data_IF_053909271353
#
_entry.id   IF_053909271353
#
_cell.length_a   1.000
_cell.length_b   1.000
_cell.length_c   1.000
_cell.angle_alpha   90.00
_cell.angle_beta   90.00
_cell.angle_gamma   90.00
#
_symmetry.space_group_name_H-M   'P 1'
#
loop_
_entity.id
_entity.type
_entity.pdbx_description
1 polymer ?
#
# COMPACT_ATOMS: atom_id res chain seq x y z
N UNK A 1 -2.57 71.91 -16.67
CA UNK A 1 -3.74 71.53 -16.30
C UNK A 1 -4.14 70.01 -17.62
N UNK A 2 -3.49 69.76 -18.21
CA UNK A 2 -3.89 68.73 -19.87
C UNK A 2 -3.25 67.45 -19.65
N UNK A 3 -2.16 67.13 -19.15
CA UNK A 3 -1.72 65.24 -18.30
C UNK A 3 -2.47 64.90 -17.61
N UNK A 4 -3.19 65.50 -16.65
CA UNK A 4 -4.04 65.43 -16.11
C UNK A 4 -5.41 64.40 -16.51
N UNK A 5 -5.67 64.97 -17.49
CA UNK A 5 -7.04 64.37 -17.97
C UNK A 5 -6.85 63.05 -18.80
N UNK A 6 -5.16 63.06 -19.63
CA UNK A 6 -5.11 61.68 -20.24
C UNK A 6 -5.37 60.34 -19.80
N UNK A 7 -4.80 60.61 -18.23
CA UNK A 7 -4.97 59.43 -17.30
C UNK A 7 -6.38 59.08 -16.94
N UNK A 8 -7.48 59.87 -17.05
CA UNK A 8 -8.84 59.57 -16.48
C UNK A 8 -9.80 59.29 -18.31
N UNK A 9 -9.03 59.50 -19.34
CA UNK A 9 -9.38 58.91 -20.52
C UNK A 9 -9.52 57.42 -20.40
N UNK A 10 -7.91 57.09 -20.31
CA UNK A 10 -7.96 55.37 -20.06
C UNK A 10 -8.81 54.61 -19.78
N UNK A 11 -9.91 55.40 -19.03
CA UNK A 11 -10.87 54.31 -18.58
C UNK A 11 -11.72 54.54 -19.93
N UNK A 12 -11.96 54.30 -21.22
CA UNK A 12 -12.91 54.15 -21.72
C UNK A 12 -13.04 53.15 -22.23
N UNK A 13 -14.67 52.95 -21.67
CA UNK A 13 -15.09 51.66 -21.90
C UNK A 13 -14.99 50.28 -20.70
N UNK A 14 -15.50 50.67 -19.23
CA UNK A 14 -16.03 49.55 -18.28
C UNK A 14 -16.95 48.79 -19.39
N UNK A 15 -17.03 47.72 -20.45
CA UNK A 15 -17.66 46.86 -21.02
C UNK A 15 -17.31 45.58 -19.63
N UNK A 16 -19.07 45.52 -19.13
CA UNK A 16 -18.80 44.82 -18.49
C UNK A 16 -17.89 43.67 -18.60
N UNK A 17 -17.48 43.03 -17.27
CA UNK A 17 -16.51 41.81 -17.29
C UNK A 17 -17.57 40.94 -17.94
N UNK A 18 -17.80 40.59 -18.85
CA UNK A 18 -18.46 39.47 -19.15
C UNK A 18 -17.41 38.36 -18.42
N UNK A 19 -18.07 37.20 -17.80
CA UNK A 19 -16.78 36.30 -17.84
C UNK A 19 -16.85 35.66 -18.95
N UNK A 20 -15.28 35.70 -19.31
CA UNK A 20 -15.19 34.92 -20.45
C UNK A 20 -15.60 33.71 -20.82
N UNK A 21 -16.18 33.04 -21.28
CA UNK A 21 -17.06 31.30 -21.43
C UNK A 21 -15.55 30.49 -21.07
N UNK A 22 -14.35 31.19 -22.24
CA UNK A 22 -13.02 30.49 -22.34
C UNK A 22 -12.63 30.22 -21.23
N UNK A 23 -12.13 31.34 -20.33
CA UNK A 23 -11.80 31.63 -19.18
C UNK A 23 -12.41 30.67 -17.90
N UNK A 24 -13.67 30.81 -17.67
CA UNK A 24 -14.26 29.72 -16.52
C UNK A 24 -14.06 28.13 -17.19
N UNK A 25 -14.15 27.87 -18.63
CA UNK A 25 -13.35 26.90 -19.29
C UNK A 25 -12.21 26.18 -19.05
N UNK A 26 -11.12 27.10 -19.18
CA UNK A 26 -9.69 26.76 -18.77
C UNK A 26 -9.48 26.44 -17.39
N UNK A 27 -10.78 27.30 -16.47
CA UNK A 27 -10.56 26.94 -15.18
C UNK A 27 -11.21 25.59 -14.97
N UNK A 28 -12.31 25.17 -15.33
CA UNK A 28 -12.70 24.15 -14.99
C UNK A 28 -11.98 22.83 -15.37
N UNK A 29 -11.16 22.65 -16.64
CA UNK A 29 -10.06 21.92 -17.09
C UNK A 29 -9.26 21.95 -16.06
N UNK A 30 -8.13 22.89 -15.95
CA UNK A 30 -7.09 22.91 -14.78
C UNK A 30 -7.78 22.13 -13.30
N UNK A 31 -8.81 22.63 -12.37
CA UNK A 31 -9.73 21.71 -11.73
C UNK A 31 -9.78 20.25 -11.65
N UNK A 32 -10.23 19.58 -13.15
CA UNK A 32 -10.56 18.82 -13.31
C UNK A 32 -9.00 17.62 -13.55
N UNK A 33 -8.48 18.45 -14.43
CA UNK A 33 -6.80 17.82 -14.13
C UNK A 33 -6.04 17.63 -13.30
N UNK A 34 -6.29 18.50 -12.19
CA UNK A 34 -5.95 18.51 -10.80
C UNK A 34 -6.43 17.55 -9.92
N UNK A 35 -7.77 17.02 -9.89
CA UNK A 35 -8.47 16.23 -9.50
C UNK A 35 -8.34 14.92 -9.68
N UNK A 36 -7.92 14.55 -11.38
CA UNK A 36 -7.79 13.69 -11.87
C UNK A 36 -6.17 12.97 -11.03
N UNK A 37 -4.99 14.32 -11.89
CA UNK A 37 -4.17 14.04 -10.84
C UNK A 37 -4.08 13.14 -9.54
N UNK A 38 -4.46 14.06 -8.11
CA UNK A 38 -4.67 13.44 -6.84
C UNK A 38 -5.29 12.24 -7.06
N UNK A 39 -6.62 11.66 -7.73
CA UNK A 39 -6.83 10.37 -8.03
C UNK A 39 -6.14 9.63 -7.84
N UNK A 40 -5.05 9.74 -9.00
CA UNK A 40 -4.51 9.03 -9.50
C UNK A 40 -3.17 8.17 -8.99
N UNK A 41 -2.90 9.82 -7.96
CA UNK A 41 -1.81 9.44 -6.90
C UNK A 41 -2.11 9.43 -5.41
N UNK A 42 -3.10 9.10 -5.58
CA UNK A 42 -4.15 8.20 -4.01
C UNK A 42 -4.07 6.80 -4.75
N UNK A 43 -4.83 6.47 -5.75
CA UNK A 43 -5.12 5.05 -6.59
C UNK A 43 -3.10 3.96 -6.37
N UNK A 44 -2.53 5.03 -7.04
CA UNK A 44 -0.88 4.37 -7.15
C UNK A 44 -0.78 4.38 -5.76
N UNK A 45 -0.87 4.85 -4.69
CA UNK A 45 -0.71 4.79 -3.26
C UNK A 45 -1.29 3.64 -2.18
N UNK A 46 -2.35 3.39 -2.96
CA UNK A 46 -3.24 2.28 -2.31
C UNK A 46 -2.84 1.15 -3.03
N UNK A 47 -2.46 1.11 -4.43
CA UNK A 47 -2.24 0.10 -5.10
C UNK A 47 -0.57 -0.61 -4.57
N UNK A 48 0.12 0.60 -3.82
CA UNK A 48 1.88 0.17 -3.47
C UNK A 48 1.60 -0.37 -2.54
N UNK A 49 0.32 0.30 -0.91
CA UNK A 49 0.08 -0.67 -0.26
C UNK A 49 -0.76 -1.71 0.21
N UNK A 50 -1.45 -1.91 -0.99
CA UNK A 50 -1.88 -3.06 -1.03
C UNK A 50 -0.57 -4.48 -1.14
N UNK A 51 0.44 -3.92 -2.73
CA UNK A 51 1.23 -4.98 -2.78
C UNK A 51 2.70 -5.17 -1.81
N UNK A 52 2.35 -4.09 -0.72
CA UNK A 52 3.55 -4.11 0.76
C UNK A 52 2.63 -5.33 1.57
N UNK A 53 1.35 -4.85 1.52
CA UNK A 53 0.87 -5.64 2.84
C UNK A 53 0.66 -7.34 2.27
N UNK A 54 0.28 -7.40 0.91
CA UNK A 54 1.02 -9.13 0.07
C UNK A 54 1.98 -9.28 0.58
N UNK A 55 3.33 -8.58 0.18
CA UNK A 55 4.96 -8.86 0.90
C UNK A 55 4.85 -8.97 2.17
N UNK A 56 4.09 -7.77 3.06
CA UNK A 56 4.16 -8.01 4.92
C UNK A 56 3.57 -9.35 5.12
N UNK A 57 2.30 -10.09 4.57
CA UNK A 57 1.73 -11.15 4.58
C UNK A 57 2.93 -12.64 4.21
N UNK A 58 3.44 -12.31 3.43
CA UNK A 58 4.35 -13.34 2.71
C UNK A 58 5.51 -13.15 3.31
N UNK A 59 6.12 -12.48 4.01
CA UNK A 59 7.11 -12.23 4.83
C UNK A 59 7.03 -12.97 6.32
N UNK A 60 5.85 -13.08 6.85
CA UNK A 60 5.71 -13.19 7.96
C UNK A 60 5.17 -14.94 7.99
N UNK A 61 4.50 -15.16 6.93
CA UNK A 61 4.25 -16.79 6.52
C UNK A 61 6.06 -17.33 6.44
N UNK A 62 6.80 -16.61 5.52
CA UNK A 62 8.57 -17.26 5.98
C UNK A 62 9.04 -17.57 7.14
N UNK A 63 8.92 -15.98 7.90
CA UNK A 63 9.42 -16.42 9.31
C UNK A 63 8.37 -17.68 10.10
N UNK A 64 7.34 -17.85 10.34
CA UNK A 64 6.63 -19.16 10.72
C UNK A 64 6.99 -20.13 10.43
N UNK A 65 7.21 -20.12 9.25
CA UNK A 65 8.12 -21.41 8.28
C UNK A 65 9.62 -22.13 9.28
N UNK A 66 10.37 -20.65 9.44
CA UNK A 66 11.56 -20.61 9.74
C UNK A 66 11.17 -21.23 11.08
N UNK A 67 10.51 -20.37 12.18
CA UNK A 67 10.39 -21.17 13.23
C UNK A 67 9.79 -22.37 13.83
N UNK A 68 8.87 -23.02 13.06
CA UNK A 68 8.55 -24.17 13.25
C UNK A 68 9.55 -25.08 12.49
N UNK A 69 10.17 -24.96 11.25
CA UNK A 69 11.47 -25.66 11.37
C UNK A 69 12.84 -25.52 12.94
N UNK A 70 13.11 -24.67 13.37
CA UNK A 70 13.36 -24.05 14.74
C UNK A 70 13.31 -24.79 15.23
N UNK A 71 11.34 -25.12 15.61
CA UNK A 71 10.61 -25.94 16.94
C UNK A 71 11.28 -27.85 16.47
N UNK A 72 11.21 -27.95 15.31
CA UNK A 72 11.20 -29.65 14.95
C UNK A 72 12.97 -29.54 15.15
N UNK A 73 13.78 -29.23 14.98
CA UNK A 73 15.45 -28.93 15.14
C UNK A 73 15.40 -28.72 16.54
N UNK A 74 14.72 -28.25 17.62
CA UNK A 74 14.45 -28.22 19.10
C UNK A 74 14.09 -29.32 19.87
N UNK A 75 13.08 -30.15 19.12
CA UNK A 75 12.13 -31.43 19.09
C UNK A 75 13.40 -32.56 18.84
N UNK A 76 14.19 -32.73 18.04
CA UNK A 76 14.69 -33.30 17.47
C UNK A 76 16.20 -33.41 18.63
N UNK A 77 16.51 -32.29 18.76
CA UNK A 77 17.90 -32.11 19.95
C UNK A 77 17.18 -32.71 21.65
N UNK A 78 16.12 -32.12 21.80
CA UNK A 78 15.37 -32.59 23.13
C UNK A 78 15.09 -34.68 23.06
N UNK A 79 15.01 -35.09 22.16
CA UNK A 79 14.97 -36.78 21.66
C UNK A 79 16.54 -36.81 22.02
N UNK A 80 17.06 -36.31 21.12
CA UNK A 80 18.75 -37.10 21.83
C UNK A 80 19.16 -36.65 22.89
N UNK A 81 18.59 -35.88 23.54
CA UNK A 81 18.89 -36.02 24.65
C UNK A 81 18.37 -36.80 26.00
N UNK A 82 17.44 -37.36 25.23
CA UNK A 82 16.35 -38.20 26.10
C UNK A 82 15.62 -37.40 27.29
N UNK A 83 15.58 -36.26 26.72
CA UNK A 83 14.25 -35.48 27.40
C UNK A 83 12.80 -35.92 27.50
N UNK A 84 12.39 -36.15 26.20
CA UNK A 84 11.21 -36.17 25.83
C UNK A 84 10.67 -37.77 25.77
N UNK A 85 9.84 -39.21 26.13
CA UNK A 85 9.85 -39.95 25.85
C UNK A 85 9.02 -39.95 24.08
N UNK A 86 9.28 -40.95 23.43
CA UNK A 86 9.20 -41.57 22.12
C UNK A 86 7.86 -41.16 22.01
N UNK A 87 6.75 -41.57 22.56
CA UNK A 87 5.16 -41.18 22.35
C UNK A 87 5.16 -39.76 22.31
N UNK A 88 5.58 -39.01 22.96
CA UNK A 88 4.98 -37.41 22.83
C UNK A 88 6.26 -37.00 21.95
N UNK A 89 7.47 -37.30 21.75
CA UNK A 89 7.93 -37.14 20.31
C UNK A 89 7.51 -37.03 19.04
N UNK A 90 6.65 -37.92 18.79
CA UNK A 90 5.77 -38.54 17.82
C UNK A 90 4.79 -37.91 17.55
N UNK A 91 3.90 -37.47 18.47
CA UNK A 91 2.80 -36.61 18.50
C UNK A 91 3.35 -35.43 18.25
N UNK A 92 4.39 -34.68 18.75
CA UNK A 92 4.45 -32.99 18.76
C UNK A 92 5.01 -32.95 17.62
N UNK A 93 5.88 -33.82 17.00
CA UNK A 93 6.25 -33.66 15.66
C UNK A 93 5.50 -33.84 14.46
N UNK A 94 4.38 -34.64 14.92
CA UNK A 94 3.18 -35.19 13.68
C UNK A 94 2.41 -33.55 13.56
N UNK A 95 1.95 -33.36 14.55
CA UNK A 95 1.57 -32.05 15.24
C UNK A 95 2.20 -30.75 14.22
N UNK A 96 3.73 -30.59 14.71
CA UNK A 96 4.40 -29.48 13.70
C UNK A 96 4.32 -30.01 12.51
N UNK A 97 4.74 -31.19 12.30
CA UNK A 97 4.50 -31.14 10.44
C UNK A 97 3.70 -31.21 9.72
N UNK A 98 1.98 -30.82 10.30
CA UNK A 98 0.83 -30.62 9.82
C UNK A 98 0.83 -29.10 9.95
N UNK A 99 1.29 -28.23 11.43
CA UNK A 99 1.80 -26.86 10.91
C UNK A 99 2.00 -26.31 10.03
N UNK A 100 3.05 -26.84 9.77
CA UNK A 100 4.36 -26.64 8.70
C UNK A 100 3.61 -26.99 7.34
N UNK A 101 3.61 -27.67 6.75
CA UNK A 101 2.86 -28.30 5.59
C UNK A 101 1.16 -27.19 5.28
N UNK A 102 0.95 -26.70 6.19
CA UNK A 102 -0.26 -25.86 5.97
C UNK A 102 0.30 -24.62 5.73
N UNK A 103 1.90 -24.16 6.41
CA UNK A 103 2.07 -23.05 6.15
C UNK A 103 2.34 -22.75 4.85
N UNK A 104 3.54 -24.14 4.19
CA UNK A 104 3.55 -24.30 2.71
C UNK A 104 2.44 -24.14 2.36
N UNK A 105 1.18 -24.75 2.25
CA UNK A 105 0.15 -24.63 1.15
C UNK A 105 -0.48 -23.05 0.97
N UNK A 106 -0.41 -22.56 1.82
CA UNK A 106 -0.29 -21.07 1.81
C UNK A 106 0.26 -20.11 1.38
N UNK A 107 1.81 -20.91 1.36
CA UNK A 107 2.82 -19.89 0.75
C UNK A 107 2.86 -20.45 -0.87
N UNK A 108 2.32 -21.61 -0.94
CA UNK A 108 2.52 -21.92 -2.56
C UNK A 108 0.97 -21.72 -3.32
N UNK A 109 0.20 -21.36 -2.61
CA UNK A 109 -1.32 -21.03 -2.71
C UNK A 109 -0.97 -19.68 -3.20
N UNK A 110 -1.22 -19.51 -4.99
CA UNK A 110 -0.22 -17.95 -5.60
C UNK A 110 -1.57 -17.33 -5.89
#
# INVERSE_FOLDING_TARGET
MTLLLLFLQDQGTRTADVPNAMGAHTWFIILAVGSFLLWSVSYSLQLHKEALARKKGREELVRRKEQLLDQIADLETRKESGAIGEKKYKQDLKDLKFHLAKVLEKLGSK
#
